data_IF_350247669801
#
_entry.id   IF_350247669801
#
_cell.length_a   1.000
_cell.length_b   1.000
_cell.length_c   1.000
_cell.angle_alpha   90.00
_cell.angle_beta   90.00
_cell.angle_gamma   90.00
#
_symmetry.space_group_name_H-M   'P 1'
#
loop_
_entity.id
_entity.type
_entity.pdbx_description
1 polymer ?
#
# COMPACT_ATOMS: atom_id res chain seq x y z
N UNK A 1 -12.02 2.71 21.76
CA UNK A 1 -11.24 2.63 21.07
C UNK A 1 -11.49 3.62 19.59
N UNK A 2 -9.86 4.11 19.20
CA UNK A 2 -10.52 5.20 18.01
C UNK A 2 -10.41 4.32 16.56
N UNK A 3 -10.33 5.22 15.23
CA UNK A 3 -10.43 4.26 14.17
C UNK A 3 -9.41 3.30 14.21
N UNK A 4 -8.50 4.24 14.15
CA UNK A 4 -6.86 3.43 13.80
C UNK A 4 -7.00 2.05 14.95
N UNK A 5 -6.85 2.02 15.71
CA UNK A 5 -6.76 0.90 16.73
C UNK A 5 -7.58 -0.50 16.41
N UNK A 6 -8.74 -0.18 15.78
CA UNK A 6 -9.92 -0.99 15.23
C UNK A 6 -9.23 -1.37 13.69
N UNK A 7 -8.60 -0.56 13.32
CA UNK A 7 -7.99 -0.98 11.37
C UNK A 7 -7.09 -1.81 11.77
N UNK A 8 -6.08 -1.91 12.92
CA UNK A 8 -4.54 -2.51 13.02
C UNK A 8 -4.91 -3.85 14.05
N UNK A 9 -6.20 -3.84 14.57
CA UNK A 9 -6.75 -4.90 15.51
C UNK A 9 -7.44 -6.16 14.02
N UNK A 10 -8.38 -5.20 13.37
CA UNK A 10 -8.81 -6.32 11.96
C UNK A 10 -7.48 -6.70 11.19
N UNK A 11 -6.61 -6.17 10.74
CA UNK A 11 -5.61 -6.48 10.07
C UNK A 11 -4.15 -7.52 10.41
N UNK A 12 -4.45 -7.48 12.26
CA UNK A 12 -3.71 -8.44 12.95
C UNK A 12 -4.53 -9.81 13.14
N UNK A 13 -5.45 -9.69 13.37
CA UNK A 13 -7.08 -10.56 13.33
C UNK A 13 -6.76 -11.60 11.71
N UNK A 14 -6.48 -10.69 10.80
CA UNK A 14 -6.61 -11.45 9.60
C UNK A 14 -5.21 -11.92 8.81
N UNK A 15 -4.15 -11.33 9.29
CA UNK A 15 -2.93 -11.46 8.68
C UNK A 15 -1.40 -12.07 9.78
N UNK A 16 -1.85 -11.66 11.23
CA UNK A 16 -1.19 -12.28 12.41
C UNK A 16 -1.73 -12.60 13.25
N UNK A 17 -2.47 -14.28 13.23
CA UNK A 17 -3.53 -14.63 13.69
C UNK A 17 -3.07 -15.17 15.15
N UNK A 18 -1.70 -15.72 15.13
CA UNK A 18 -0.98 -16.46 15.96
C UNK A 18 0.25 -15.43 16.72
N UNK A 19 0.23 -14.35 16.31
CA UNK A 19 0.54 -12.84 17.58
C UNK A 19 -0.75 -12.56 18.05
N UNK A 20 -2.23 -12.34 17.43
CA UNK A 20 -3.21 -11.56 18.46
C UNK A 20 -3.23 -13.09 19.22
N UNK A 21 -3.76 -13.94 18.94
CA UNK A 21 -3.93 -15.21 20.11
C UNK A 21 -3.43 -15.23 21.38
N UNK A 22 -1.99 -14.57 21.60
CA UNK A 22 -1.02 -14.55 22.46
C UNK A 22 -1.32 -13.15 23.23
N UNK A 23 -2.50 -12.31 22.71
CA UNK A 23 -2.60 -11.29 23.37
C UNK A 23 -3.42 -10.87 24.58
N UNK A 24 -2.64 -10.99 25.74
CA UNK A 24 -4.05 -11.22 26.97
C UNK A 24 -5.37 -10.43 27.02
N UNK A 25 -4.83 -9.10 26.76
CA UNK A 25 -5.75 -8.24 26.64
C UNK A 25 -5.42 -7.26 24.97
N UNK A 26 -6.53 -8.08 24.21
CA UNK A 26 -6.55 -7.34 23.00
C UNK A 26 -7.12 -5.58 22.79
N UNK A 27 -8.29 -5.81 23.61
CA UNK A 27 -9.21 -4.03 23.01
C UNK A 27 -7.42 -3.15 23.84
N UNK A 28 -7.24 -3.44 25.12
CA UNK A 28 -6.60 -2.51 25.46
C UNK A 28 -5.58 -1.91 25.34
N UNK A 29 -4.80 -2.90 24.37
CA UNK A 29 -3.64 -3.02 23.47
C UNK A 29 -3.80 -2.20 22.30
N UNK A 30 -5.31 -2.31 21.67
CA UNK A 30 -5.24 -1.68 20.48
C UNK A 30 -5.73 -0.31 20.78
N UNK A 31 -6.37 0.06 22.04
CA UNK A 31 -6.98 1.19 22.31
C UNK A 31 -5.51 2.11 22.28
N UNK A 32 -4.31 1.58 22.99
CA UNK A 32 -3.06 2.11 23.06
C UNK A 32 -2.88 2.47 22.09
N UNK A 33 -1.95 1.57 21.24
CA UNK A 33 -2.08 1.56 19.63
C UNK A 33 -2.65 2.75 18.96
N UNK A 34 -4.00 3.06 18.63
CA UNK A 34 -4.85 3.33 18.55
C UNK A 34 -4.82 5.07 19.34
N UNK A 35 -4.50 5.51 19.93
CA UNK A 35 -3.85 6.32 20.76
C UNK A 35 -2.52 7.23 20.42
N UNK A 36 -1.86 6.06 20.07
CA UNK A 36 -0.52 6.54 20.00
C UNK A 36 -0.18 6.78 18.13
N UNK A 37 -1.01 6.44 17.59
CA UNK A 37 -0.90 6.35 15.91
C UNK A 37 -1.65 7.81 15.94
N UNK A 38 -2.59 8.08 16.64
CA UNK A 38 -3.45 9.25 16.60
C UNK A 38 -3.09 10.70 17.06
N UNK A 39 -1.94 10.43 17.94
CA UNK A 39 -0.88 11.55 18.24
C UNK A 39 0.23 11.64 17.63
N UNK A 40 0.69 10.77 17.33
CA UNK A 40 1.89 11.02 15.66
C UNK A 40 1.63 11.58 14.73
N UNK A 41 0.10 11.19 14.21
CA UNK A 41 -0.83 11.80 13.02
C UNK A 41 -0.93 13.04 13.59
N UNK A 42 -1.03 13.62 14.00
CA UNK A 42 -1.02 15.21 14.25
C UNK A 42 0.23 15.87 14.72
N UNK A 43 0.82 15.47 15.38
CA UNK A 43 2.28 16.07 15.42
C UNK A 43 3.06 16.15 13.75
N UNK A 44 2.92 15.04 13.20
CA UNK A 44 3.38 15.04 11.46
C UNK A 44 2.82 15.90 10.78
N UNK A 45 1.28 15.70 11.07
CA UNK A 45 0.62 16.80 10.26
C UNK A 45 0.93 18.21 10.45
N UNK A 46 1.30 18.41 11.61
CA UNK A 46 1.97 19.89 11.98
C UNK A 46 2.86 20.16 11.12
N UNK A 47 4.16 19.01 11.40
CA UNK A 47 5.33 19.49 10.83
C UNK A 47 5.24 19.20 9.04
N UNK A 48 4.30 18.38 8.39
CA UNK A 48 4.15 18.01 7.23
C UNK A 48 3.32 19.87 6.15
N UNK A 49 2.76 20.37 7.30
CA UNK A 49 1.61 21.34 7.06
C UNK A 49 2.47 22.77 6.72
N UNK A 50 3.59 22.70 7.55
CA UNK A 50 4.40 23.61 7.79
C UNK A 50 3.76 25.23 8.60
N UNK A 51 4.40 26.34 8.10
CA UNK A 51 4.19 27.55 8.14
C UNK A 51 3.09 28.14 7.42
N UNK A 52 2.21 28.88 7.76
CA UNK A 52 0.89 29.72 6.72
C UNK A 52 2.01 30.19 6.13
N UNK A 53 1.51 30.42 4.65
CA UNK A 53 2.44 31.06 3.96
C UNK A 53 1.52 32.27 3.39
N UNK A 54 2.68 33.36 2.93
CA UNK A 54 1.76 35.09 3.18
C UNK A 54 1.20 35.30 2.05
N UNK A 55 -0.26 35.80 2.25
CA UNK A 55 -1.49 35.86 1.62
C UNK A 55 -1.83 34.51 1.56
N UNK A 56 -1.84 33.20 1.88
CA UNK A 56 -2.85 32.32 2.11
C UNK A 56 -4.50 32.16 2.28
N UNK A 57 -5.42 32.01 1.33
CA UNK A 57 -6.75 31.94 1.83
C UNK A 57 -7.38 31.28 2.45
N UNK A 58 -8.24 31.37 3.50
CA UNK A 58 -8.81 30.54 4.14
C UNK A 58 -8.60 28.86 3.88
N UNK A 59 -9.27 28.81 2.64
CA UNK A 59 -9.54 27.76 1.94
C UNK A 59 -8.59 27.14 1.26
N UNK A 60 -7.01 27.23 0.28
CA UNK A 60 -6.33 26.93 0.38
C UNK A 60 -5.50 26.49 1.68
N UNK A 61 -5.42 27.33 2.96
CA UNK A 61 -4.91 26.82 4.48
C UNK A 61 -5.78 25.54 4.64
N UNK A 62 -7.12 25.20 4.62
CA UNK A 62 -7.77 24.33 4.92
C UNK A 62 -7.25 23.21 3.90
N UNK A 63 -7.45 23.33 2.69
CA UNK A 63 -6.60 22.24 1.84
C UNK A 63 -5.17 21.85 1.77
N UNK A 64 -4.34 22.67 2.13
CA UNK A 64 -2.92 22.22 2.99
C UNK A 64 -3.43 21.42 4.20
N UNK A 65 -3.65 21.50 5.16
CA UNK A 65 -3.58 20.83 6.66
C UNK A 65 -4.60 19.59 6.61
N UNK A 66 -5.73 19.37 5.07
CA UNK A 66 -5.78 18.09 5.20
C UNK A 66 -5.10 17.56 4.16
N UNK A 67 -4.31 17.90 3.34
CA UNK A 67 -3.45 16.55 2.68
C UNK A 67 -2.26 16.58 3.81
N UNK A 68 -1.76 17.22 4.73
CA UNK A 68 -0.87 17.03 5.66
C UNK A 68 -0.76 16.14 6.69
N UNK A 69 -2.65 16.20 6.64
CA UNK A 69 -3.19 15.40 7.75
C UNK A 69 -3.35 13.91 6.89
N UNK A 70 -3.57 13.57 5.60
CA UNK A 70 -3.90 12.76 4.82
C UNK A 70 -2.55 11.99 4.79
N UNK A 71 -1.63 12.76 4.46
CA UNK A 71 -0.32 12.18 4.06
C UNK A 71 0.03 11.83 5.87
N UNK A 72 0.30 11.85 6.34
CA UNK A 72 0.40 11.53 8.12
C UNK A 72 0.24 10.06 8.21
N UNK A 73 -1.29 10.47 8.26
CA UNK A 73 -1.99 9.14 8.35
C UNK A 73 -1.59 7.86 7.40
N UNK A 74 -1.64 8.14 6.28
CA UNK A 74 -0.37 7.16 5.15
C UNK A 74 0.69 6.86 5.76
N UNK A 75 1.37 7.18 6.31
CA UNK A 75 2.63 7.38 6.83
C UNK A 75 2.56 6.50 8.31
N UNK A 76 1.51 7.11 9.43
CA UNK A 76 1.89 6.36 10.39
C UNK A 76 0.93 4.77 10.39
N UNK A 77 0.25 4.51 9.56
CA UNK A 77 -0.22 3.68 8.87
C UNK A 77 0.43 2.52 8.36
N UNK A 78 1.56 2.79 7.54
CA UNK A 78 2.25 1.92 7.14
C UNK A 78 3.25 1.38 7.99
N UNK A 79 3.85 2.34 9.27
CA UNK A 79 4.41 2.52 10.39
C UNK A 79 4.01 1.01 11.45
N UNK A 80 2.86 1.20 11.56
CA UNK A 80 1.63 0.41 12.47
C UNK A 80 1.01 -0.71 11.80
N UNK A 81 0.81 -0.97 10.82
CA UNK A 81 0.72 -2.04 10.14
C UNK A 81 1.19 -3.25 9.83
N UNK A 82 2.17 -3.68 10.29
CA UNK A 82 2.94 -5.27 9.96
C UNK A 82 2.37 -5.91 8.91
N UNK A 83 3.80 -6.42 7.92
CA UNK A 83 4.03 -7.17 6.81
C UNK A 83 3.42 -8.65 7.32
N UNK A 84 2.46 -9.29 6.65
CA UNK A 84 2.11 -10.54 6.82
C UNK A 84 2.60 -11.26 7.32
N UNK A 85 2.21 -12.83 8.10
CA UNK A 85 3.01 -13.78 8.72
C UNK A 85 3.34 -14.41 7.20
N UNK A 86 4.63 -14.89 7.21
CA UNK A 86 5.11 -16.03 6.37
C UNK A 86 3.59 -16.86 6.32
N UNK A 87 2.98 -16.68 5.33
CA UNK A 87 1.84 -18.21 4.98
C UNK A 87 2.59 -19.13 4.56
N UNK A 88 3.12 -20.39 5.77
CA UNK A 88 3.57 -21.72 5.83
C UNK A 88 2.31 -21.85 4.39
N UNK A 89 2.98 -21.47 3.16
CA UNK A 89 2.48 -21.50 1.51
C UNK A 89 2.82 -23.42 1.70
N UNK A 90 2.26 -24.29 1.84
CA UNK A 90 2.25 -25.31 1.30
C UNK A 90 2.59 -25.19 -0.40
N UNK A 91 4.56 -25.41 0.14
CA UNK A 91 5.48 -25.35 -1.31
C UNK A 91 4.15 -25.74 -2.48
N UNK A 92 3.57 -24.89 -2.97
CA UNK A 92 2.97 -25.31 -3.95
C UNK A 92 5.04 -25.61 -5.06
N UNK A 93 4.51 -26.65 -5.56
CA UNK A 93 5.77 -27.60 -6.20
C UNK A 93 5.88 -26.44 -7.90
N UNK A 94 5.28 -25.59 -7.91
CA UNK A 94 5.43 -25.09 -9.38
C UNK A 94 5.92 -23.93 -9.33
N UNK A 95 6.41 -23.22 -8.23
CA UNK A 95 7.22 -22.00 -7.82
C UNK A 95 8.61 -22.11 -7.20
N UNK A 96 9.12 -23.17 -7.43
CA UNK A 96 10.49 -23.38 -7.55
C UNK A 96 11.03 -23.38 -9.19
N UNK A 97 10.83 -23.14 -10.13
CA UNK A 97 11.20 -23.01 -11.22
C UNK A 97 10.95 -21.30 -11.79
N UNK A 98 11.62 -20.23 -10.94
CA UNK A 98 11.98 -19.15 -11.73
C UNK A 98 13.53 -18.43 -10.98
N UNK A 99 14.73 -18.90 -10.63
CA UNK A 99 15.47 -18.88 -10.04
C UNK A 99 16.82 -19.44 -10.96
N UNK A 100 16.90 -19.56 -12.41
CA UNK A 100 17.72 -19.75 -13.21
C UNK A 100 18.10 -18.74 -13.89
N UNK A 101 19.39 -18.05 -13.71
CA UNK A 101 19.77 -16.72 -14.90
C UNK A 101 19.67 -17.29 -16.05
N UNK A 102 18.97 -16.28 -16.68
CA UNK A 102 18.76 -16.54 -18.10
C UNK A 102 20.12 -16.42 -19.17
N UNK A 103 21.05 -17.64 -19.24
CA UNK A 103 22.05 -17.44 -20.38
C UNK A 103 21.86 -15.83 -20.90
N UNK A 104 22.71 -15.36 -21.42
CA UNK A 104 22.50 -14.06 -22.35
C UNK A 104 22.60 -14.35 -24.06
N UNK A 105 22.40 -15.90 -24.35
CA UNK A 105 22.77 -16.24 -26.09
C UNK A 105 21.52 -16.60 -26.65
N UNK A 106 19.94 -16.84 -25.40
CA UNK A 106 18.99 -17.13 -25.98
C UNK A 106 17.97 -15.76 -26.38
N UNK A 107 17.76 -14.81 -27.16
CA UNK A 107 17.01 -13.69 -27.30
C UNK A 107 16.44 -14.38 -28.60
N UNK A 108 16.78 -15.00 -29.12
CA UNK A 108 16.04 -15.29 -30.34
C UNK A 108 15.04 -17.07 -30.37
N UNK A 109 14.01 -16.81 -30.55
CA UNK A 109 12.82 -17.65 -30.77
C UNK A 109 12.57 -18.36 -29.51
N UNK A 110 11.53 -17.58 -28.69
CA UNK A 110 10.40 -18.28 -29.03
C UNK A 110 8.66 -17.35 -28.62
N UNK A 111 7.81 -17.40 -29.62
CA UNK A 111 6.57 -16.61 -29.06
C UNK A 111 5.86 -17.02 -28.63
N UNK A 112 5.23 -16.69 -27.66
CA UNK A 112 4.23 -17.00 -26.46
C UNK A 112 3.38 -15.90 -25.41
N UNK A 113 2.99 -15.28 -25.78
CA UNK A 113 1.86 -14.15 -25.50
C UNK A 113 1.61 -14.07 -24.32
N UNK A 114 2.25 -12.76 -24.17
CA UNK A 114 2.18 -12.27 -22.68
C UNK A 114 2.70 -10.47 -22.97
N UNK A 115 1.75 -10.20 -23.69
CA UNK A 115 1.98 -8.39 -23.90
C UNK A 115 1.81 -7.89 -22.86
N UNK A 116 2.46 -7.39 -23.31
CA UNK A 116 3.33 -6.00 -22.24
C UNK A 116 2.25 -4.93 -22.53
N UNK A 117 2.06 -4.55 -21.08
CA UNK A 117 0.90 -3.49 -21.53
C UNK A 117 1.67 -1.70 -20.78
N UNK A 118 2.65 -0.93 -21.94
CA UNK A 118 3.10 0.08 -22.24
C UNK A 118 2.41 1.11 -21.12
N UNK A 119 3.45 1.36 -20.22
CA UNK A 119 3.02 2.28 -19.08
C UNK A 119 3.28 3.75 -19.42
N UNK A 120 3.63 4.63 -21.03
CA UNK A 120 3.25 5.44 -21.45
C UNK A 120 1.98 5.27 -22.48
N UNK A 121 1.41 6.28 -22.60
CA UNK A 121 0.22 6.15 -23.30
C UNK A 121 0.43 7.17 -24.32
N UNK A 122 1.50 6.05 -26.04
CA UNK A 122 1.35 6.73 -26.87
C UNK A 122 0.61 6.03 -28.15
N UNK A 123 -0.16 7.10 -28.53
CA UNK A 123 -1.76 6.57 -28.87
C UNK A 123 -1.06 6.15 -30.42
N UNK A 124 -0.12 6.58 -30.61
CA UNK A 124 -0.18 5.67 -32.48
C UNK A 124 0.45 4.60 -32.07
N UNK A 125 0.96 3.78 -30.84
CA UNK A 125 1.05 2.22 -30.53
C UNK A 125 -0.12 1.46 -31.25
N UNK A 126 1.00 0.70 -31.94
CA UNK A 126 0.41 -0.67 -32.36
C UNK A 126 -0.81 -1.39 -31.52
N UNK A 127 0.16 -1.71 -30.27
CA UNK A 127 -1.07 -2.49 -29.23
C UNK A 127 -2.68 -1.23 -28.91
N UNK A 128 -2.73 -0.28 -29.22
CA UNK A 128 -4.22 0.44 -29.40
C UNK A 128 -4.73 0.29 -30.05
N UNK A 129 -4.17 0.08 -31.71
CA UNK A 129 -5.14 -0.12 -32.73
C UNK A 129 -5.68 -1.18 -32.80
N UNK A 130 -5.61 -2.26 -32.01
CA UNK A 130 -6.24 -3.33 -32.20
C UNK A 130 -7.24 -3.90 -30.97
N UNK A 131 -7.44 -2.56 -30.38
CA UNK A 131 -8.70 -3.11 -29.31
C UNK A 131 -10.11 -2.20 -29.12
N UNK A 132 -10.30 -1.83 -30.66
CA UNK A 132 -11.82 -1.50 -31.03
C UNK A 132 -12.41 -2.65 -31.37
N UNK A 133 -12.35 -3.78 -31.78
CA UNK A 133 -13.07 -4.48 -32.21
C UNK A 133 -13.41 -5.56 -31.56
N UNK A 134 -14.59 -5.54 -30.83
CA UNK A 134 -15.55 -6.92 -30.20
C UNK A 134 -16.07 -6.01 -28.82
N UNK A 135 -17.51 -5.39 -29.48
CA UNK A 135 -18.63 -5.16 -29.06
C UNK A 135 -19.58 -5.31 -29.89
N UNK A 136 -20.46 -6.65 -30.37
CA UNK A 136 -21.64 -6.38 -31.19
C UNK A 136 -21.81 -8.02 -30.84
#
# INVERSE_FOLDING_TARGET
>A
MNGIGRQVEEHWRRWLPMRYSRLQDPRSFFEGVGQEAQERIEELAVELAGIDPPGETYMEKVGRLQMARMQATEVVLAEVLPEPEPSHAVSDPATQQLTEPIPPTELAATSGTSEWIPLQEDPDHPFWKGQDREQT
#
